data_IF_431043790498
#
_entry.id   IF_431043790498
#
_cell.length_a   1.000
_cell.length_b   1.000
_cell.length_c   1.000
_cell.angle_alpha   90.00
_cell.angle_beta   90.00
_cell.angle_gamma   90.00
#
_symmetry.space_group_name_H-M   'P 1'
#
loop_
_entity.id
_entity.type
_entity.pdbx_description
1 polymer ?
#
# COMPACT_ATOMS: atom_id res chain seq x y z
N UNK A 1 3.14 -9.85 20.52
CA UNK A 1 3.00 -8.83 20.48
C UNK A 1 2.61 -8.28 21.60
N UNK A 2 1.71 -8.86 22.65
CA UNK A 2 1.51 -7.65 23.71
C UNK A 2 2.69 -7.34 24.84
N UNK A 3 2.88 -8.33 24.76
CA UNK A 3 4.63 -8.17 25.76
C UNK A 3 5.88 -7.28 24.94
N UNK A 4 5.46 -7.66 23.66
CA UNK A 4 6.55 -7.09 22.93
C UNK A 4 6.21 -5.25 22.64
N UNK A 5 4.64 -4.93 22.99
CA UNK A 5 4.71 -3.49 23.26
C UNK A 5 5.11 -3.15 24.47
N UNK A 6 4.87 -3.96 25.56
CA UNK A 6 5.13 -3.70 27.31
C UNK A 6 6.51 -3.11 27.05
N UNK A 7 7.43 -3.61 26.42
CA UNK A 7 8.65 -3.71 26.27
C UNK A 7 9.69 -2.71 25.83
N UNK A 8 8.97 -2.52 24.45
CA UNK A 8 9.83 -1.81 23.09
C UNK A 8 8.66 -0.37 23.05
N UNK A 9 7.08 -0.33 23.29
CA UNK A 9 6.39 0.66 22.90
C UNK A 9 6.35 0.48 21.12
N UNK A 10 5.70 -0.39 20.94
CA UNK A 10 6.52 -0.75 19.49
C UNK A 10 5.44 0.12 18.78
N UNK A 11 4.32 0.32 19.31
CA UNK A 11 2.86 1.28 18.34
C UNK A 11 3.47 2.53 18.12
N UNK A 12 4.32 3.22 18.95
CA UNK A 12 5.17 4.29 19.02
C UNK A 12 6.62 4.52 17.94
N UNK A 13 6.23 2.98 17.35
CA UNK A 13 7.78 3.35 16.32
C UNK A 13 7.69 3.55 14.96
N UNK A 14 7.90 4.49 14.54
CA UNK A 14 8.07 5.02 13.07
C UNK A 14 8.45 3.66 12.25
N UNK A 15 9.30 3.33 12.10
CA UNK A 15 9.33 1.50 11.50
C UNK A 15 7.99 1.06 11.73
N UNK A 16 7.57 0.68 12.82
CA UNK A 16 6.20 -0.10 12.64
C UNK A 16 5.24 0.56 11.95
N UNK A 17 5.09 2.12 12.21
CA UNK A 17 4.19 3.01 10.93
C UNK A 17 4.23 2.45 9.98
N UNK A 18 5.85 2.59 9.54
CA UNK A 18 5.97 2.59 8.30
C UNK A 18 5.40 1.07 7.35
N UNK A 19 6.12 0.30 8.11
CA UNK A 19 5.17 -1.14 8.22
C UNK A 19 3.61 -1.59 8.06
N UNK A 20 3.22 -1.10 9.17
CA UNK A 20 1.32 -0.69 8.59
C UNK A 20 1.18 0.04 7.68
N UNK A 21 1.81 1.36 7.13
CA UNK A 21 1.50 1.95 5.71
C UNK A 21 1.71 1.15 4.67
N UNK A 22 2.48 -0.11 4.67
CA UNK A 22 3.09 -0.48 3.56
C UNK A 22 2.22 -2.07 3.37
N UNK A 23 1.83 -2.51 4.64
CA UNK A 23 0.34 -3.31 4.22
C UNK A 23 -0.78 -2.76 4.10
N UNK A 24 -1.29 -1.78 4.59
CA UNK A 24 -2.53 -1.37 4.53
C UNK A 24 -2.63 -0.79 2.74
N UNK A 25 -1.70 0.16 2.30
CA UNK A 25 -0.95 0.66 1.51
C UNK A 25 -0.70 -0.36 0.41
N UNK A 26 -0.21 -1.86 0.81
CA UNK A 26 -0.57 -2.82 -0.56
C UNK A 26 -1.82 -3.39 -0.68
N UNK A 27 -2.72 -3.82 0.50
CA UNK A 27 -4.07 -4.14 0.20
C UNK A 27 -4.99 -3.06 -0.54
N UNK A 28 -4.87 -2.18 -0.72
CA UNK A 28 -5.53 -1.21 -1.17
C UNK A 28 -5.11 -1.22 -2.72
N UNK A 29 -4.08 -1.02 -3.30
CA UNK A 29 -3.33 -0.59 -3.78
C UNK A 29 -3.41 -1.93 -4.91
N UNK A 30 -3.43 -3.11 -3.75
CA UNK A 30 -3.94 -4.51 -4.89
C UNK A 30 -5.66 -4.31 -5.55
N UNK A 31 -6.58 -4.09 -4.38
CA UNK A 31 -7.45 -3.72 -4.74
C UNK A 31 -8.21 -2.89 -5.96
N UNK A 32 -7.13 -1.85 -5.69
CA UNK A 32 -7.19 -0.82 -6.84
C UNK A 32 -7.05 -1.10 -8.14
N UNK A 33 -5.94 -1.77 -8.18
CA UNK A 33 -5.53 -2.48 -9.34
C UNK A 33 -5.96 -3.25 -10.71
N UNK A 34 -6.71 -4.18 -9.46
CA UNK A 34 -7.41 -5.45 -9.64
C UNK A 34 -8.85 -4.83 -10.23
N UNK A 35 -9.26 -3.93 -9.72
CA UNK A 35 -10.80 -3.31 -10.01
C UNK A 35 -10.52 -2.38 -11.57
N UNK A 36 -9.48 -1.75 -11.58
CA UNK A 36 -8.97 -0.87 -12.87
C UNK A 36 -9.03 -1.56 -14.26
N UNK A 37 -8.12 -2.84 -13.83
CA UNK A 37 -7.59 -3.56 -15.02
C UNK A 37 -8.94 -4.23 -15.09
N UNK A 38 -10.05 -4.72 -14.74
CA UNK A 38 -11.05 -5.87 -14.77
C UNK A 38 -12.47 -4.31 -15.24
N UNK A 39 -12.25 -3.18 -15.26
CA UNK A 39 -13.04 -2.24 -15.24
C UNK A 39 -12.80 -1.93 -17.11
N UNK A 40 -11.72 -2.03 -17.24
CA UNK A 40 -11.36 -2.16 -18.77
C UNK A 40 -11.25 -3.26 -19.87
N UNK A 41 -11.04 -4.25 -19.55
CA UNK A 41 -11.33 -5.81 -20.34
C UNK A 41 -12.07 -5.13 -21.87
N UNK A 42 -11.34 -5.43 -22.93
CA UNK A 42 -11.80 -5.29 -24.18
C UNK A 42 -12.84 -6.48 -24.33
N UNK A 43 -14.15 -6.28 -24.71
CA UNK A 43 -15.35 -7.29 -24.76
C UNK A 43 -14.79 -8.38 -25.80
N UNK A 44 -14.19 -9.15 -25.21
CA UNK A 44 -13.90 -10.53 -26.62
C UNK A 44 -14.94 -11.61 -26.37
N UNK A 45 -16.05 -11.98 -24.96
CA UNK A 45 -16.63 -13.02 -25.33
C UNK A 45 -18.20 -12.37 -25.56
N UNK A 46 -19.57 -13.10 -25.57
CA UNK A 46 -20.63 -13.00 -25.05
C UNK A 46 -21.31 -12.86 -23.68
N UNK A 47 -22.50 -12.20 -23.33
CA UNK A 47 -22.76 -12.03 -22.16
C UNK A 47 -23.23 -13.29 -21.05
N UNK A 48 -23.08 -14.64 -21.85
CA UNK A 48 -23.44 -15.79 -21.42
C UNK A 48 -22.37 -16.81 -21.18
N UNK A 49 -20.67 -16.02 -21.30
CA UNK A 49 -19.51 -16.91 -20.91
C UNK A 49 -18.91 -15.93 -19.61
N UNK A 50 -17.99 -16.55 -19.27
CA UNK A 50 -17.05 -16.00 -18.46
C UNK A 50 -15.84 -15.15 -19.66
N UNK A 51 -16.10 -13.66 -18.55
CA UNK A 51 -15.59 -12.78 -19.42
C UNK A 51 -13.56 -13.11 -19.66
N UNK A 52 -13.26 -13.97 -18.35
CA UNK A 52 -11.85 -14.13 -18.23
C UNK A 52 -11.69 -15.30 -19.80
N UNK A 53 -12.19 -16.15 -20.10
CA UNK A 53 -12.53 -16.64 -21.65
C UNK A 53 -11.91 -16.22 -23.07
N UNK A 54 -12.36 -14.57 -22.60
CA UNK A 54 -11.75 -14.06 -23.59
C UNK A 54 -10.08 -13.23 -23.94
N UNK A 55 -9.49 -13.77 -22.64
CA UNK A 55 -7.68 -14.07 -22.64
C UNK A 55 -7.66 -15.29 -23.12
N UNK A 56 -6.65 -15.19 -24.10
CA UNK A 56 -5.70 -16.18 -24.33
C UNK A 56 -4.50 -16.46 -23.90
N UNK A 57 -3.55 -17.29 -23.14
CA UNK A 57 -2.88 -17.83 -22.52
C UNK A 57 -1.47 -17.97 -23.49
N UNK A 58 -0.67 -16.33 -23.20
CA UNK A 58 0.27 -16.07 -24.59
C UNK A 58 0.30 -15.03 -25.30
N UNK A 59 -1.13 -14.65 -25.42
CA UNK A 59 -1.50 -13.55 -26.68
C UNK A 59 -0.38 -12.53 -26.53
N UNK A 60 0.11 -11.90 -27.94
CA UNK A 60 0.54 -10.65 -28.48
C UNK A 60 0.27 -9.49 -27.61
N UNK A 61 -1.12 -9.27 -27.62
CA UNK A 61 -2.31 -8.06 -27.55
C UNK A 61 -2.91 -7.91 -25.68
N UNK A 62 -2.25 -6.60 -25.45
CA UNK A 62 -2.69 -6.07 -23.65
C UNK A 62 -4.61 -6.54 -24.03
N UNK A 63 -4.56 -7.44 -22.89
CA UNK A 63 -6.66 -7.27 -23.02
C UNK A 63 -7.40 -6.55 -22.21
N UNK A 64 -6.63 -5.60 -21.81
CA UNK A 64 -7.53 -4.26 -21.36
C UNK A 64 -6.65 -2.93 -21.46
N UNK A 65 -7.98 -1.93 -21.81
CA UNK A 65 -7.41 -0.85 -22.05
C UNK A 65 -6.60 0.23 -20.92
N UNK A 66 -5.08 0.19 -21.35
CA UNK A 66 -4.84 0.91 -19.80
C UNK A 66 -4.73 2.52 -20.06
N UNK A 67 -5.15 3.26 -21.33
CA UNK A 67 -5.24 4.56 -21.34
C UNK A 67 -7.17 4.73 -21.09
N UNK A 68 -7.96 4.31 -21.14
CA UNK A 68 -9.31 3.97 -20.37
C UNK A 68 -9.39 4.16 -18.78
N UNK A 69 -8.55 3.21 -18.21
CA UNK A 69 -8.25 2.89 -17.19
C UNK A 69 -7.47 3.93 -16.82
N UNK A 70 -6.86 4.47 -17.69
CA UNK A 70 -5.74 5.97 -16.52
C UNK A 70 -6.60 6.96 -16.71
N UNK A 71 -7.68 7.36 -17.59
CA UNK A 71 -8.44 8.22 -18.18
C UNK A 71 -9.27 8.48 -17.03
N UNK A 72 -9.90 7.17 -16.47
CA UNK A 72 -11.20 7.27 -15.49
C UNK A 72 -10.54 7.23 -14.07
N UNK A 73 -9.21 6.71 -13.48
CA UNK A 73 -8.50 7.39 -12.36
C UNK A 73 -8.10 8.52 -12.61
N UNK A 74 -7.63 9.33 -13.27
CA UNK A 74 -6.98 10.38 -13.63
C UNK A 74 -8.34 11.70 -13.47
N UNK A 75 -9.51 11.49 -13.41
CA UNK A 75 -10.65 12.17 -13.14
C UNK A 75 -10.86 12.06 -11.59
N UNK A 76 -11.03 10.93 -11.02
CA UNK A 76 -11.40 10.33 -10.22
C UNK A 76 -10.48 10.78 -9.09
N UNK A 77 -9.55 11.55 -8.74
CA UNK A 77 -8.73 12.11 -8.77
C UNK A 77 -8.01 13.07 -8.41
N UNK A 78 -6.87 13.33 -9.56
CA UNK A 78 -6.52 13.61 -10.40
C UNK A 78 -5.21 13.59 -11.39
N UNK A 79 -5.08 14.11 -12.55
CA UNK A 79 -4.76 13.84 -13.81
C UNK A 79 -3.27 13.50 -13.41
N UNK A 80 -2.37 14.23 -13.00
CA UNK A 80 -0.84 13.59 -12.55
C UNK A 80 -0.79 12.47 -10.98
N UNK A 81 -1.67 12.27 -10.31
CA UNK A 81 -1.90 11.28 -9.85
C UNK A 81 -1.93 9.01 -10.58
N UNK A 82 -2.36 9.49 -11.21
CA UNK A 82 -2.62 8.26 -12.33
C UNK A 82 -1.25 7.67 -12.75
N UNK A 83 -1.23 6.69 -12.87
CA UNK A 83 -0.34 6.12 -14.07
C UNK A 83 -0.55 5.75 -15.23
N UNK A 84 0.30 6.49 -16.25
CA UNK A 84 0.15 6.18 -17.83
C UNK A 84 1.18 4.97 -18.23
N UNK A 85 2.27 4.71 -17.37
CA UNK A 85 2.94 3.82 -17.92
C UNK A 85 2.58 2.82 -16.87
N UNK A 86 2.19 1.27 -17.67
CA UNK A 86 2.54 0.33 -16.81
C UNK A 86 3.86 -0.36 -15.92
N UNK A 87 5.01 -0.67 -16.68
CA UNK A 87 6.27 -0.51 -15.79
C UNK A 87 6.41 0.31 -14.80
N UNK A 88 5.98 1.95 -14.63
CA UNK A 88 5.91 2.31 -13.59
C UNK A 88 4.99 1.87 -12.78
N UNK A 89 3.72 1.91 -12.94
CA UNK A 89 2.97 1.23 -12.00
C UNK A 89 3.31 -0.14 -11.28
N UNK A 90 3.33 -1.20 -12.09
CA UNK A 90 3.90 -2.13 -11.62
C UNK A 90 4.96 -1.94 -10.55
N UNK A 91 6.05 -1.12 -11.02
CA UNK A 91 7.39 -0.71 -10.01
C UNK A 91 6.90 -0.53 -8.79
N UNK A 92 5.99 0.52 -9.12
CA UNK A 92 5.56 0.69 -7.40
C UNK A 92 4.25 -0.54 -6.63
N UNK A 93 3.74 -0.70 -7.53
CA UNK A 93 2.72 -2.36 -6.64
C UNK A 93 4.33 -3.45 -6.16
N UNK A 94 5.16 -3.15 -6.72
CA UNK A 94 5.97 -4.23 -6.28
C UNK A 94 6.59 -3.23 -5.07
N UNK A 95 7.12 -1.85 -5.07
CA UNK A 95 8.11 -1.69 -4.41
C UNK A 95 7.15 -0.97 -3.38
N UNK A 96 5.90 -0.63 -2.94
CA UNK A 96 5.55 -0.14 -1.38
C UNK A 96 5.34 -1.25 -0.40
N UNK A 97 4.43 -2.39 -0.93
CA UNK A 97 5.00 -3.09 0.28
C UNK A 97 5.62 -3.68 0.24
N UNK A 98 6.73 -3.88 -0.27
CA UNK A 98 8.17 -4.17 -0.03
C UNK A 98 9.12 -3.29 0.79
N UNK A 99 9.10 -2.43 0.74
CA UNK A 99 9.63 -0.92 1.48
C UNK A 99 9.17 -1.10 2.91
N UNK A 100 7.99 -1.11 3.41
CA UNK A 100 7.02 -0.96 3.97
C UNK A 100 7.65 -2.56 5.34
N UNK A 101 7.72 -3.24 4.10
CA UNK A 101 7.88 -4.54 5.45
C UNK A 101 9.28 -4.57 5.64
N UNK A 102 10.32 -4.35 4.89
CA UNK A 102 11.70 -4.01 5.09
C UNK A 102 11.54 -2.81 6.25
N UNK A 103 11.23 -2.16 6.66
CA UNK A 103 11.04 -1.25 7.92
C UNK A 103 10.44 -1.87 8.76
N UNK A 104 9.54 -2.54 8.73
CA UNK A 104 8.92 -3.65 10.01
C UNK A 104 10.10 -4.43 10.64
N UNK A 105 11.22 -5.00 9.44
CA UNK A 105 11.82 -5.71 10.01
C UNK A 105 12.93 -4.89 10.85
N UNK A 106 13.47 -3.96 10.28
CA UNK A 106 14.43 -3.15 11.20
C UNK A 106 13.65 -2.76 11.70
N UNK A 107 12.60 -2.31 11.87
CA UNK A 107 12.14 -1.99 13.38
C UNK A 107 12.69 -3.21 14.59
N UNK A 108 11.87 -4.28 13.83
CA UNK A 108 12.10 -5.72 14.99
C UNK A 108 13.28 -5.62 15.47
N UNK A 109 14.31 -6.31 14.38
CA UNK A 109 15.80 -6.24 14.82
C UNK A 109 16.69 -4.79 15.71
N UNK A 110 16.34 -3.35 15.81
CA UNK A 110 17.27 -2.29 16.35
C UNK A 110 16.36 -2.55 17.90
N UNK A 111 15.00 -2.76 17.75
CA UNK A 111 14.19 -3.28 19.24
C UNK A 111 14.99 -4.17 20.03
N UNK A 112 15.29 -5.23 19.22
CA UNK A 112 16.09 -6.17 19.97
C UNK A 112 17.56 -5.80 20.64
N UNK A 113 17.92 -4.36 20.40
CA UNK A 113 18.55 -3.85 20.87
C UNK A 113 18.45 -2.84 21.77
N UNK A 114 16.88 -2.91 22.85
CA UNK A 114 16.74 -1.86 23.28
C UNK A 114 16.36 -0.41 22.40
N UNK A 115 16.36 -0.21 21.68
CA UNK A 115 16.49 1.15 20.81
C UNK A 115 14.32 1.16 20.22
N UNK A 116 14.11 1.47 21.60
CA UNK A 116 12.60 0.83 21.68
C UNK A 116 11.63 2.57 20.94
N UNK A 117 10.48 2.36 20.25
CA UNK A 117 9.18 3.55 20.45
C UNK A 117 9.43 4.68 21.16
N UNK A 118 8.98 5.84 20.57
CA UNK A 118 8.90 7.47 21.27
C UNK A 118 8.35 6.99 22.51
N UNK A 119 9.36 8.02 23.46
CA UNK A 119 8.53 8.44 24.69
C UNK A 119 7.99 9.65 25.31
N UNK A 120 6.40 9.77 25.17
CA UNK A 120 6.12 11.20 25.55
C UNK A 120 5.91 11.02 26.54
N UNK A 121 5.93 10.44 27.85
CA UNK A 121 5.29 10.47 29.26
C UNK A 121 5.57 11.82 29.91
N UNK A 122 4.59 12.86 30.60
CA UNK A 122 4.89 13.92 30.89
C UNK A 122 5.45 14.69 29.82
N UNK A 123 5.39 15.07 28.55
CA UNK A 123 6.18 15.45 27.38
C UNK A 123 5.12 17.11 27.31
N UNK A 124 4.26 17.21 28.24
CA UNK A 124 3.18 18.55 28.09
C UNK A 124 3.37 19.04 29.64
N UNK A 125 3.80 20.30 30.16
CA UNK A 125 3.51 20.92 31.67
C UNK A 125 2.58 22.23 31.32
N UNK A 126 2.41 22.03 32.10
CA UNK A 126 1.38 24.06 32.35
C UNK A 126 2.80 24.69 32.79
N UNK A 127 1.63 26.27 33.03
CA UNK A 127 2.77 27.07 33.62
C UNK A 127 3.68 27.27 35.22
N UNK A 128 2.57 26.20 35.72
CA UNK A 128 2.85 25.79 37.14
C UNK A 128 3.66 24.25 37.63
N UNK A 129 4.06 23.67 36.33
CA UNK A 129 4.74 23.06 36.40
C UNK A 129 4.34 21.60 36.23
N UNK A 130 2.75 21.29 36.60
CA UNK A 130 1.91 20.62 36.48
C UNK A 130 1.90 19.60 34.85
N UNK A 131 1.92 17.81 35.13
CA UNK A 131 1.99 17.52 34.39
C UNK A 131 0.07 16.95 34.29
N UNK A 132 -0.51 17.00 33.32
CA UNK A 132 -2.05 16.29 32.92
C UNK A 132 -1.79 14.90 33.28
#
# INVERSE_FOLDING_TARGET
>A
MIVFQAEHNILMHPFHMLGVAGVFGGSLFSAMHGSLVTSSLIRETTENESANEGYRFGQEEETYNIVAAHGYFGRLIFQYASFNNSRSLHFFLAAWPVVGIWFTALGISTMAFNLNGFNFNQSVVDSQGRSN
#
